data_IF_318638811687
#
_entry.id   IF_318638811687
#
_cell.length_a   1.000
_cell.length_b   1.000
_cell.length_c   1.000
_cell.angle_alpha   90.00
_cell.angle_beta   90.00
_cell.angle_gamma   90.00
#
_symmetry.space_group_name_H-M   'P 1'
#
loop_
_entity.id
_entity.type
_entity.pdbx_description
1 polymer ?
#
# COMPACT_ATOMS: atom_id res chain seq x y z
N UNK A 1 18.92 -5.94 5.21
CA UNK A 1 18.70 -6.05 3.76
C UNK A 1 18.86 -4.37 3.54
N UNK A 2 20.04 -4.06 2.78
CA UNK A 2 19.66 -2.71 2.37
C UNK A 2 18.04 -2.37 0.62
N UNK A 3 17.63 -1.77 1.07
CA UNK A 3 16.70 -1.06 -0.10
C UNK A 3 17.31 -1.28 -1.28
N UNK A 4 16.55 -1.84 -2.28
CA UNK A 4 17.33 -1.88 -3.86
C UNK A 4 16.81 -0.80 -4.26
N UNK A 5 17.72 -0.11 -4.60
CA UNK A 5 17.84 1.65 -5.49
C UNK A 5 17.45 1.05 -7.08
N UNK A 6 16.22 1.75 -7.20
CA UNK A 6 15.68 2.13 -8.53
C UNK A 6 16.59 2.96 -9.05
N UNK A 7 16.23 2.79 -10.85
CA UNK A 7 16.34 4.11 -11.55
C UNK A 7 15.07 5.00 -11.63
N UNK A 8 15.34 6.21 -10.91
CA UNK A 8 14.72 7.53 -10.75
C UNK A 8 14.33 8.56 -12.41
N UNK A 9 15.15 8.00 -13.33
CA UNK A 9 14.76 8.50 -14.46
C UNK A 9 14.01 8.72 -15.12
N UNK A 10 13.20 10.17 -15.13
CA UNK A 10 11.85 10.30 -15.77
C UNK A 10 10.52 10.34 -14.84
N UNK A 11 11.00 9.98 -13.64
CA UNK A 11 10.64 10.67 -12.38
C UNK A 11 10.04 11.98 -12.53
N UNK A 12 8.97 12.16 -11.61
CA UNK A 12 8.82 13.78 -11.53
C UNK A 12 8.84 13.86 -10.16
N UNK A 13 9.05 15.06 -9.38
CA UNK A 13 8.97 15.91 -8.14
C UNK A 13 7.34 15.85 -8.05
N UNK A 14 6.49 15.22 -7.12
CA UNK A 14 5.96 15.37 -6.67
C UNK A 14 5.53 16.75 -6.27
N UNK A 15 3.98 17.16 -5.26
CA UNK A 15 4.10 18.02 -4.39
C UNK A 15 2.90 18.07 -4.13
N UNK A 16 2.38 17.26 -2.94
CA UNK A 16 1.09 17.52 -2.29
C UNK A 16 0.61 18.30 -1.32
N UNK A 17 -0.42 18.57 -1.00
CA UNK A 17 -1.42 19.04 0.13
C UNK A 17 -0.79 18.15 1.10
N UNK A 18 -0.90 18.66 2.34
CA UNK A 18 -0.62 17.87 3.93
C UNK A 18 -1.87 17.26 4.02
N UNK A 19 -2.30 16.08 3.26
CA UNK A 19 -2.95 15.46 3.33
C UNK A 19 -2.38 13.76 3.00
N UNK A 20 -3.53 12.82 3.94
CA UNK A 20 -3.35 11.38 3.25
C UNK A 20 -4.78 10.55 3.09
N UNK A 21 -4.07 10.13 1.47
CA UNK A 21 -5.43 8.67 1.38
C UNK A 21 -5.55 8.09 1.84
N UNK A 22 -6.47 7.31 2.35
CA UNK A 22 -6.31 5.79 2.80
C UNK A 22 -6.33 4.76 1.51
N UNK A 23 -5.99 3.65 1.53
CA UNK A 23 -5.71 2.62 0.62
C UNK A 23 -5.93 1.11 1.26
N UNK A 24 -6.75 0.59 1.28
CA UNK A 24 -6.99 -0.76 1.48
C UNK A 24 -5.76 -1.76 0.63
N UNK A 25 -4.97 -2.40 1.51
CA UNK A 25 -4.38 -3.40 0.89
C UNK A 25 -4.80 -5.14 1.56
N UNK A 26 -4.79 -5.93 0.53
CA UNK A 26 -4.91 -7.21 1.18
C UNK A 26 -3.76 -7.97 1.95
N UNK A 27 -3.42 -8.50 2.97
CA UNK A 27 -2.30 -8.80 3.69
C UNK A 27 -2.45 -10.19 3.81
N UNK A 28 -1.68 -10.92 3.72
CA UNK A 28 -1.26 -12.52 3.99
C UNK A 28 -1.79 -13.20 5.16
N UNK A 29 -2.41 -13.82 5.12
CA UNK A 29 -3.49 -14.40 6.04
C UNK A 29 -1.73 -16.12 6.57
N UNK A 30 -0.99 -15.98 6.38
CA UNK A 30 0.12 -16.91 6.78
C UNK A 30 1.18 -16.39 7.67
N UNK A 31 1.28 -14.87 7.95
CA UNK A 31 1.96 -14.01 8.43
C UNK A 31 1.45 -13.62 9.53
N UNK A 32 2.05 -13.22 10.43
CA UNK A 32 1.84 -12.47 12.05
C UNK A 32 2.01 -10.94 11.89
N UNK A 33 2.76 -10.71 10.54
CA UNK A 33 2.95 -9.26 10.09
C UNK A 33 2.14 -9.57 9.42
N UNK A 34 1.48 -7.95 8.56
CA UNK A 34 0.29 -7.41 8.02
C UNK A 34 1.13 -7.29 6.67
N UNK A 35 2.07 -8.01 5.93
CA UNK A 35 2.99 -7.85 4.60
C UNK A 35 2.07 -8.36 3.42
N UNK A 36 1.91 -7.68 2.50
CA UNK A 36 1.05 -7.68 0.95
C UNK A 36 1.62 -9.72 1.09
N UNK A 37 0.40 -9.93 0.27
CA UNK A 37 0.47 -11.93 -0.08
C UNK A 37 0.91 -11.94 -0.88
N UNK A 38 1.77 -12.83 -1.57
CA UNK A 38 1.28 -13.20 -2.96
C UNK A 38 0.86 -14.82 -3.75
N UNK A 39 -0.20 -15.05 -2.80
CA UNK A 39 -1.24 -16.13 -3.22
C UNK A 39 -2.43 -15.88 -2.00
N UNK A 40 -3.36 -15.08 -2.72
CA UNK A 40 -4.54 -15.13 -2.42
C UNK A 40 -5.49 -16.09 -1.81
N UNK A 41 -6.29 -16.36 -0.53
CA UNK A 41 -6.93 -17.44 -0.01
C UNK A 41 -7.80 -18.25 -1.53
N UNK A 42 -7.45 -17.97 -2.54
CA UNK A 42 -8.11 -18.71 -3.54
C UNK A 42 -6.65 -19.35 -4.85
N UNK A 43 -5.40 -18.96 -4.40
CA UNK A 43 -4.38 -19.55 -4.93
C UNK A 43 -4.37 -18.80 -6.08
N UNK A 44 -5.03 -17.35 -6.16
CA UNK A 44 -4.62 -16.58 -7.12
C UNK A 44 -3.58 -15.11 -6.80
N UNK A 45 -2.83 -14.93 -7.65
CA UNK A 45 -2.85 -13.34 -7.75
C UNK A 45 -1.39 -12.89 -6.53
N UNK A 46 -0.32 -12.86 -7.59
CA UNK A 46 0.88 -12.16 -7.24
C UNK A 46 0.72 -10.55 -6.73
N UNK A 47 0.28 -10.32 -5.22
CA UNK A 47 0.21 -9.52 -4.87
C UNK A 47 1.79 -8.68 -4.85
N UNK A 48 2.01 -7.57 -5.84
CA UNK A 48 3.33 -7.23 -5.65
C UNK A 48 3.58 -5.70 -5.02
N UNK A 49 2.28 -5.44 -4.88
CA UNK A 49 2.10 -3.82 -4.04
C UNK A 49 1.45 -3.72 -2.73
N UNK A 50 2.20 -3.04 -1.75
CA UNK A 50 3.12 -2.13 -1.79
C UNK A 50 4.27 -2.61 -2.19
N UNK A 51 5.48 -2.41 -2.92
CA UNK A 51 6.70 -2.82 -3.18
C UNK A 51 7.41 -2.06 -2.18
N UNK A 52 8.06 -2.51 -0.98
CA UNK A 52 8.73 -2.40 0.23
C UNK A 52 9.84 -2.36 -0.34
N UNK A 53 10.63 -3.08 -1.23
CA UNK A 53 11.67 -3.14 -1.76
C UNK A 53 11.95 -2.41 -2.57
N UNK A 54 11.63 -1.23 -3.12
CA UNK A 54 11.76 -0.10 -3.65
C UNK A 54 11.12 0.69 -3.21
N UNK A 55 10.71 0.60 -2.71
CA UNK A 55 9.74 2.13 -1.97
C UNK A 55 8.60 2.85 -2.59
N UNK A 56 7.80 2.09 -3.29
CA UNK A 56 6.99 2.44 -4.69
C UNK A 56 6.01 1.68 -4.54
N UNK A 57 5.16 2.79 -5.09
CA UNK A 57 3.06 1.60 -5.24
C UNK A 57 3.04 1.98 -6.81
N UNK A 58 2.73 0.97 -7.18
CA UNK A 58 1.95 1.39 -8.53
C UNK A 58 2.86 0.94 -9.83
N UNK A 59 4.09 0.42 -9.35
CA UNK A 59 5.19 0.68 -10.26
C UNK A 59 5.58 -1.30 -11.54
N UNK A 60 4.93 -2.13 -9.91
CA UNK A 60 5.01 -3.45 -10.47
C UNK A 60 3.65 -4.08 -11.05
N UNK A 61 3.00 -3.62 -10.65
CA UNK A 61 1.20 -3.96 -11.52
C UNK A 61 0.10 -2.70 -11.22
N UNK A 62 -0.25 -3.03 -12.06
CA UNK A 62 -1.96 -1.84 -12.10
C UNK A 62 -3.00 -1.98 -11.41
N UNK A 63 -3.03 -3.34 -10.04
CA UNK A 63 -3.97 -3.90 -9.32
C UNK A 63 -4.85 -2.40 -8.81
N UNK A 64 -4.06 -1.48 -8.66
CA UNK A 64 -4.97 -0.48 -7.63
C UNK A 64 -4.76 0.82 -8.11
N UNK A 65 -5.12 0.84 -9.62
CA UNK A 65 -4.05 2.34 -10.45
C UNK A 65 -5.85 3.52 -10.31
N UNK A 66 -6.60 3.27 -10.18
CA UNK A 66 -7.69 3.94 -9.97
C UNK A 66 -7.55 4.51 -8.95
N UNK A 67 -7.12 3.47 -7.47
CA UNK A 67 -7.26 4.59 -6.62
C UNK A 67 -5.74 5.56 -6.58
N UNK A 68 -4.56 5.07 -7.14
CA UNK A 68 -3.57 5.33 -6.80
C UNK A 68 -3.77 6.97 -7.86
N UNK A 69 -4.55 6.76 -9.06
CA UNK A 69 -4.69 7.84 -10.03
C UNK A 69 -5.83 8.77 -9.32
N UNK A 70 -6.50 8.28 -8.13
CA UNK A 70 -7.63 9.51 -7.32
C UNK A 70 -6.63 10.09 -6.25
N UNK A 71 -5.68 9.13 -5.54
CA UNK A 71 -4.88 10.18 -4.72
C UNK A 71 -3.92 11.20 -5.51
N UNK A 72 -3.17 10.57 -6.50
CA UNK A 72 -2.32 12.05 -7.19
C UNK A 72 -3.44 12.73 -7.90
N UNK A 73 -4.56 12.72 -8.12
CA UNK A 73 -5.23 13.73 -8.76
C UNK A 73 -6.01 14.97 -7.20
N UNK A 74 -6.23 13.88 -5.99
CA UNK A 74 -6.19 14.64 -5.16
C UNK A 74 -5.35 15.63 -4.33
N UNK A 75 -3.75 15.44 -4.85
CA UNK A 75 -2.85 16.20 -4.27
C UNK A 75 -2.48 15.83 -2.43
N UNK A 76 -2.96 13.92 -2.54
CA UNK A 76 -2.37 13.57 -1.11
C UNK A 76 -1.24 13.35 -1.15
N UNK A 77 -0.65 13.94 0.01
CA UNK A 77 0.87 13.86 -0.08
C UNK A 77 1.61 12.73 0.20
N UNK A 78 0.47 11.95 0.90
CA UNK A 78 0.53 10.63 1.80
C UNK A 78 -0.20 9.15 1.47
N UNK A 79 0.03 8.45 1.37
CA UNK A 79 -0.62 7.08 1.38
C UNK A 79 -0.99 6.41 2.98
N UNK A 80 -1.81 5.99 3.35
CA UNK A 80 -1.95 5.65 4.62
C UNK A 80 -2.16 3.69 4.18
N UNK A 81 -1.71 3.23 4.32
CA UNK A 81 -1.84 1.87 4.31
C UNK A 81 -3.10 1.02 5.06
N UNK A 82 -4.06 1.20 4.74
CA UNK A 82 -5.09 0.61 5.40
C UNK A 82 -5.13 -1.35 5.30
N UNK A 83 -5.45 -2.21 6.47
CA UNK A 83 -5.99 -3.42 6.42
C UNK A 83 -6.75 -4.26 7.05
N UNK A 84 -7.38 -4.80 6.84
CA UNK A 84 -8.26 -5.66 8.30
C UNK A 84 -7.75 -6.91 8.64
N UNK A 85 -6.95 -7.01 9.46
CA UNK A 85 -6.02 -7.99 9.58
C UNK A 85 -6.56 -9.73 9.74
N UNK A 86 -6.29 -10.47 9.03
CA UNK A 86 -6.88 -11.99 9.24
C UNK A 86 -6.37 -13.06 9.59
N UNK A 87 -4.70 -12.96 9.79
CA UNK A 87 -3.48 -13.47 9.93
C UNK A 87 -3.06 -14.29 10.73
N UNK A 88 -2.25 -15.08 11.51
CA UNK A 88 -1.88 -15.75 12.80
C UNK A 88 -2.33 -15.69 13.78
N UNK A 89 -2.10 -14.21 14.19
CA UNK A 89 -1.83 -13.89 15.49
C UNK A 89 -2.72 -13.63 15.88
N UNK A 90 -2.87 -14.17 17.82
CA UNK A 90 -4.11 -14.13 18.20
C UNK A 90 -4.11 -12.82 19.36
N UNK A 91 -4.22 -11.75 18.36
CA UNK A 91 -4.52 -10.34 18.89
C UNK A 91 -5.82 -9.69 19.09
N UNK A 92 -5.72 -9.11 20.09
CA UNK A 92 -6.96 -7.76 19.82
C UNK A 92 -7.40 -7.25 18.67
N UNK A 93 -6.37 -7.08 17.85
CA UNK A 93 -6.49 -6.09 17.52
C UNK A 93 -6.95 -7.07 15.56
N UNK A 94 -6.97 -8.24 15.87
CA UNK A 94 -7.30 -9.25 14.76
C UNK A 94 -9.13 -8.37 14.23
N UNK A 95 -9.16 -9.04 13.25
CA UNK A 95 -10.28 -8.02 12.49
C UNK A 95 -10.81 -6.89 12.48
N UNK A 96 -9.94 -6.33 12.75
CA UNK A 96 -10.02 -4.99 13.17
C UNK A 96 -9.90 -3.57 11.83
N UNK A 97 -10.43 -2.35 11.84
CA UNK A 97 -9.75 -2.29 10.62
C UNK A 97 -8.05 -1.17 11.29
N UNK A 98 -7.39 -1.65 10.32
CA UNK A 98 -6.01 -0.88 11.26
C UNK A 98 -5.40 -0.44 9.66
N UNK A 99 -4.48 0.50 10.48
CA UNK A 99 -3.52 1.59 9.45
C UNK A 99 -2.21 1.68 9.65
N UNK A 100 -1.76 0.52 9.08
CA UNK A 100 -0.26 -0.76 9.26
C UNK A 100 1.08 0.07 9.21
N UNK A 101 1.30 1.43 8.32
CA UNK A 101 1.42 2.09 7.82
C UNK A 101 1.66 3.03 6.56
N UNK A 102 2.91 3.57 6.44
CA UNK A 102 2.42 5.24 5.61
C UNK A 102 3.54 5.40 4.22
N UNK A 103 3.22 5.56 3.25
CA UNK A 103 4.04 6.16 2.27
C UNK A 103 3.71 7.72 2.20
N UNK A 104 4.97 8.51 2.51
CA UNK A 104 5.45 10.07 1.51
C UNK A 104 5.20 9.44 0.22
N UNK A 105 4.56 10.45 -0.64
CA UNK A 105 4.62 10.74 -2.05
C UNK A 105 5.66 12.06 -2.34
N UNK A 106 7.39 11.25 -3.09
CA UNK A 106 7.81 12.54 -3.22
C UNK A 106 7.76 12.65 -4.63
N UNK A 107 7.83 11.48 -5.37
CA UNK A 107 7.58 11.83 -6.68
C UNK A 107 6.56 10.30 -7.73
N UNK A 108 6.06 11.06 -8.81
CA UNK A 108 5.16 10.35 -9.67
C UNK A 108 6.13 9.85 -10.89
N UNK A 109 5.20 8.63 -11.19
CA UNK A 109 5.52 8.16 -13.35
C UNK A 109 4.66 8.08 -13.76
N UNK A 110 4.31 8.38 -15.23
CA UNK A 110 3.15 7.38 -15.87
C UNK A 110 3.70 6.20 -16.73
N UNK A 111 3.69 4.92 -16.12
CA UNK A 111 3.92 3.72 -16.15
C UNK A 111 2.72 2.81 -16.83
N UNK A 112 1.86 3.64 -17.73
CA UNK A 112 0.93 3.00 -18.67
C UNK A 112 1.42 2.10 -19.99
N UNK A 113 1.97 3.12 -20.57
CA UNK A 113 2.96 2.28 -21.39
C UNK A 113 4.05 1.36 -20.88
N UNK A 114 4.62 1.20 -19.84
CA UNK A 114 5.39 -0.18 -19.22
C UNK A 114 4.35 -1.33 -18.86
N UNK A 115 3.32 -1.27 -18.50
CA UNK A 115 2.64 -2.27 -18.19
C UNK A 115 1.62 -2.54 -19.49
N UNK A 116 1.21 -2.00 -20.53
CA UNK A 116 0.63 -2.40 -21.81
C UNK A 116 2.10 -3.43 -22.36
N UNK A 117 3.02 -2.64 -22.56
CA UNK A 117 3.97 -3.49 -22.86
C UNK A 117 4.45 -4.74 -22.50
N UNK A 118 4.55 -4.86 -20.77
CA UNK A 118 4.48 -6.01 -20.12
C UNK A 118 3.64 -6.72 -20.37
N UNK A 119 2.46 -6.85 -20.94
CA UNK A 119 1.05 -7.44 -21.25
C UNK A 119 1.29 -8.04 -22.43
N UNK A 120 1.86 -6.92 -23.51
CA UNK A 120 1.84 -7.22 -25.20
C UNK A 120 2.66 -8.26 -25.33
N UNK A 121 3.90 -8.33 -24.57
CA UNK A 121 5.18 -9.57 -24.30
C UNK A 121 4.42 -10.77 -23.50
N UNK A 122 3.62 -10.88 -22.95
CA UNK A 122 3.21 -11.90 -22.15
C UNK A 122 1.27 -12.08 -22.60
N UNK A 123 0.95 -12.49 -23.40
CA UNK A 123 -0.49 -12.34 -23.82
C UNK A 123 -1.38 -13.37 -22.90
N UNK A 124 -1.01 -14.22 -22.43
CA UNK A 124 -1.66 -15.37 -21.35
C UNK A 124 -1.92 -14.26 -19.84
N UNK A 125 -0.73 -13.26 -19.81
CA UNK A 125 -1.27 -12.69 -18.31
C UNK A 125 -2.72 -11.70 -18.79
N UNK A 126 -3.56 -11.50 -17.20
CA UNK A 126 -4.80 -11.04 -17.52
C UNK A 126 -4.46 -9.15 -18.41
N UNK A 127 -5.57 -8.75 -19.16
CA UNK A 127 -5.25 -7.56 -19.20
C UNK A 127 -5.16 -6.40 -18.45
N UNK A 128 -4.61 -5.57 -18.03
CA UNK A 128 -4.29 -4.10 -16.96
C UNK A 128 -5.34 -3.69 -17.23
N UNK A 129 -5.74 -3.37 -15.68
CA UNK A 129 -6.82 -2.45 -15.90
C UNK A 129 -6.69 -1.21 -16.54
N UNK A 130 -4.84 -0.70 -16.61
CA UNK A 130 -4.52 0.75 -17.58
C UNK A 130 -4.99 0.86 -18.75
N UNK A 131 -5.32 -0.22 -19.26
CA UNK A 131 -5.53 -0.04 -20.75
C UNK A 131 -6.50 0.59 -21.22
N UNK A 132 -7.57 0.99 -20.65
CA UNK A 132 -8.60 1.85 -20.70
C UNK A 132 -8.49 2.92 -20.01
N UNK A 133 -7.44 3.74 -19.39
CA UNK A 133 -6.98 4.68 -18.55
C UNK A 133 -6.31 5.61 -19.39
N UNK A 134 -6.44 7.10 -18.85
CA UNK A 134 -5.74 8.15 -19.61
C UNK A 134 -4.75 7.92 -19.01
N UNK A 135 -4.42 7.62 -17.80
CA UNK A 135 -2.75 7.85 -17.07
C UNK A 135 -2.98 6.56 -15.96
N UNK A 136 -1.61 5.97 -15.84
CA UNK A 136 -1.11 5.36 -15.01
C UNK A 136 -0.06 5.48 -13.98
N UNK A 137 -1.03 6.35 -12.69
CA UNK A 137 0.70 6.57 -11.98
C UNK A 137 0.92 5.43 -10.68
N UNK A 138 2.67 5.92 -11.15
CA UNK A 138 3.13 5.17 -10.03
C UNK A 138 3.59 6.30 -8.85
N UNK A 139 3.55 5.75 -7.78
CA UNK A 139 4.40 6.82 -6.87
C UNK A 139 5.90 6.28 -5.77
N UNK A 140 6.57 7.12 -5.61
CA UNK A 140 8.23 6.74 -4.57
C UNK A 140 8.17 7.85 -3.69
N UNK A 141 8.71 7.17 -3.23
CA UNK A 141 9.35 8.07 -1.45
C UNK A 141 9.28 6.74 -0.41
N UNK A 142 9.60 7.62 0.68
CA UNK A 142 10.00 6.66 2.49
C UNK A 142 8.41 5.94 2.37
N UNK A 143 8.53 4.76 2.83
CA UNK A 143 7.43 4.28 3.92
C UNK A 143 8.05 3.79 4.68
N UNK A 144 6.95 3.66 6.32
CA UNK A 144 7.26 3.43 7.21
C UNK A 144 6.37 2.43 7.77
N UNK A 145 6.23 1.29 8.44
CA UNK A 145 5.33 0.42 8.38
C UNK A 145 5.30 -0.12 9.53
N UNK A 146 4.25 -0.52 10.80
CA UNK A 146 4.95 -1.44 12.07
C UNK A 146 4.35 -2.72 12.02
N UNK A 147 4.39 -3.14 13.14
CA UNK A 147 4.01 -4.18 13.46
C UNK A 147 2.51 -4.42 13.75
N UNK A 148 1.68 -5.83 13.69
CA UNK A 148 -0.09 -5.32 13.66
C UNK A 148 -0.45 -4.75 15.44
N UNK A 149 0.27 -5.11 16.34
CA UNK A 149 -0.16 -4.63 17.51
C UNK A 149 0.25 -2.92 17.58
N UNK A 150 1.39 -2.97 16.51
CA UNK A 150 1.50 -1.17 16.54
C UNK A 150 0.85 -0.47 15.71
N UNK A 151 0.15 -0.83 15.00
CA UNK A 151 -0.74 -0.87 13.90
C UNK A 151 -2.17 0.44 14.78
N UNK A 152 -2.06 1.62 14.20
CA UNK A 152 -3.29 2.79 14.31
C UNK A 152 -4.61 1.91 14.15
N UNK A 153 -5.27 1.82 15.07
CA UNK A 153 -7.15 1.44 15.34
C UNK A 153 -7.19 2.67 14.67
N UNK A 154 -8.09 2.13 13.66
CA UNK A 154 -9.14 3.36 13.37
C UNK A 154 -11.15 2.65 13.30
N UNK A 155 -12.02 3.34 14.17
CA UNK A 155 -12.87 2.67 14.78
C UNK A 155 -14.14 3.91 14.23
N UNK A 156 -15.26 3.69 13.84
CA UNK A 156 -16.70 3.62 13.74
C UNK A 156 -16.68 5.39 14.47
N UNK A 157 -16.49 5.20 15.78
CA UNK A 157 -16.49 6.50 16.90
C UNK A 157 -15.23 7.05 16.40
N UNK A 158 -13.76 7.34 16.21
CA UNK A 158 -13.39 8.21 15.88
C UNK A 158 -13.45 8.57 14.80
N UNK A 159 -13.76 7.99 13.69
CA UNK A 159 -14.40 8.45 12.11
C UNK A 159 -15.62 9.51 12.48
N UNK A 160 -16.22 8.72 13.41
CA UNK A 160 -17.14 9.78 13.68
C UNK A 160 -16.93 11.52 14.32
N UNK A 161 -16.26 11.26 15.24
CA UNK A 161 -15.56 12.37 15.70
C UNK A 161 -14.69 13.49 15.06
N UNK A 162 -14.33 12.41 14.07
CA UNK A 162 -13.45 13.42 13.40
C UNK A 162 -13.60 13.77 11.95
N UNK A 163 -15.23 13.74 11.77
CA UNK A 163 -16.58 14.16 10.74
C UNK A 163 -16.34 13.34 9.62
N UNK A 164 -15.97 12.39 9.75
CA UNK A 164 -15.54 11.82 8.41
C UNK A 164 -16.75 10.57 8.24
N UNK A 165 -17.33 10.24 7.12
CA UNK A 165 -19.07 9.47 6.99
C UNK A 165 -18.29 7.90 6.42
N UNK A 166 -18.95 6.89 6.93
CA UNK A 166 -18.67 5.41 6.52
C UNK A 166 -18.68 4.68 7.89
N UNK A 167 -18.28 3.76 7.95
CA UNK A 167 -17.32 2.44 8.78
C UNK A 167 -16.25 1.54 8.62
N UNK A 168 -15.64 2.11 9.48
CA UNK A 168 -14.70 1.05 10.03
C UNK A 168 -14.45 -0.58 8.64
N UNK A 169 -14.79 -0.45 7.73
CA UNK A 169 -14.38 -1.43 6.83
C UNK A 169 -14.27 -1.68 5.50
N UNK A 170 -13.57 -2.29 4.92
CA UNK A 170 -12.56 -2.68 3.81
C UNK A 170 -13.07 -1.43 2.50
N UNK A 171 -14.38 -1.32 2.37
CA UNK A 171 -14.73 -0.27 1.56
C UNK A 171 -14.96 1.22 2.08
N UNK A 172 -13.52 1.52 3.26
CA UNK A 172 -13.83 2.59 3.71
C UNK A 172 -12.53 3.39 2.58
N UNK A 173 -13.41 4.51 2.51
CA UNK A 173 -12.69 5.49 1.47
C UNK A 173 -12.39 7.24 2.28
N UNK A 174 -11.23 7.05 2.85
CA UNK A 174 -10.75 8.40 3.71
C UNK A 174 -9.86 9.43 3.01
N UNK A 175 -9.75 10.34 2.84
CA UNK A 175 -8.84 11.50 3.17
C UNK A 175 -8.55 12.54 3.89
N UNK A 176 -7.54 11.82 5.25
CA UNK A 176 -7.48 12.59 6.20
C UNK A 176 -6.75 14.26 6.20
N UNK A 177 -7.13 15.15 6.71
CA UNK A 177 -6.51 16.49 6.68
C UNK A 177 -5.16 16.63 7.61
N UNK A 178 -4.68 17.40 7.81
CA UNK A 178 -3.54 17.92 8.78
C UNK A 178 -3.56 17.18 9.79
N UNK A 179 -4.60 18.08 10.57
CA UNK A 179 -4.82 17.60 11.66
C UNK A 179 -4.94 16.25 12.49
N UNK A 180 -5.93 15.24 11.70
CA UNK A 180 -5.74 13.83 11.58
C UNK A 180 -4.30 13.20 10.90
N UNK A 181 -4.18 13.57 10.15
CA UNK A 181 -3.14 12.76 9.58
C UNK A 181 -1.98 13.11 10.43
N UNK A 182 -1.68 13.80 10.90
CA UNK A 182 -0.43 14.48 11.97
C UNK A 182 -1.04 13.41 13.15
N UNK A 183 -2.02 13.45 13.70
CA UNK A 183 -1.82 12.42 14.51
C UNK A 183 -1.74 10.69 14.42
N UNK A 184 -2.07 9.76 13.06
CA UNK A 184 -2.02 9.05 12.51
C UNK A 184 -0.44 9.06 12.19
N UNK A 185 0.21 9.52 11.69
CA UNK A 185 2.04 9.82 11.50
C UNK A 185 2.27 9.79 12.86
N UNK A 186 2.38 10.95 13.77
CA UNK A 186 3.15 10.70 15.24
C UNK A 186 2.94 10.00 15.84
N UNK A 187 1.82 8.80 15.71
CA UNK A 187 1.67 7.66 16.41
C UNK A 187 2.56 6.76 15.29
N UNK A 188 2.16 6.42 14.67
CA UNK A 188 2.97 5.50 13.54
C UNK A 188 4.53 5.51 13.68
N UNK A 189 5.53 6.67 13.64
CA UNK A 189 6.65 7.64 14.10
C UNK A 189 6.94 7.65 15.41
N UNK A 190 6.00 7.52 16.31
CA UNK A 190 6.18 6.77 17.69
C UNK A 190 6.63 5.13 17.93
N UNK A 191 6.54 4.38 16.91
CA UNK A 191 6.56 3.14 16.95
C UNK A 191 8.01 2.48 16.03
N UNK A 192 8.67 1.58 16.50
CA UNK A 192 9.36 0.94 15.82
C UNK A 192 9.25 0.25 14.07
N UNK A 193 9.97 1.20 13.30
CA UNK A 193 9.86 1.02 12.03
C UNK A 193 10.54 -0.41 11.27
N UNK A 194 9.41 -1.35 11.05
CA UNK A 194 9.05 -2.84 10.64
C UNK A 194 9.74 -2.69 8.97
N UNK A 195 9.93 -2.04 8.74
CA UNK A 195 10.48 -2.14 6.80
C UNK A 195 11.08 -2.85 6.66
N UNK A 196 12.27 -3.58 7.30
CA UNK A 196 12.90 -4.55 6.91
C UNK A 196 12.56 -5.69 6.81
N UNK A 197 11.54 -5.91 8.17
CA UNK A 197 11.44 -7.03 8.29
C UNK A 197 10.30 -7.78 7.52
N UNK A 198 9.05 -6.56 7.00
CA UNK A 198 8.52 -6.25 5.82
C UNK A 198 8.97 -6.77 5.01
N UNK A 199 10.25 -6.63 4.38
CA UNK A 199 11.22 -7.07 3.01
C UNK A 199 11.39 -8.13 3.19
N UNK A 200 11.61 -9.05 4.48
CA UNK A 200 12.76 -10.26 4.42
C UNK A 200 11.34 -11.17 4.33
N UNK A 201 10.14 -10.72 4.90
CA UNK A 201 8.91 -11.69 4.67
C UNK A 201 8.58 -11.69 3.50
N UNK A 202 8.73 -11.13 2.65
CA UNK A 202 8.33 -10.95 1.28
C UNK A 202 9.30 -11.25 0.59
N UNK A 203 10.34 -11.74 0.76
CA UNK A 203 11.71 -12.44 0.20
C UNK A 203 11.43 -13.81 0.62
N UNK A 204 11.41 -14.47 1.70
CA UNK A 204 10.96 -15.57 2.04
C UNK A 204 10.21 -16.06 1.40
N UNK A 205 8.80 -15.44 1.21
CA UNK A 205 7.64 -15.76 0.34
C UNK A 205 8.24 -15.70 -1.39
N UNK A 206 9.09 -15.40 -1.70
CA UNK A 206 9.53 -15.67 -2.72
C UNK A 206 10.54 -16.85 -3.39
N UNK A 207 10.81 -17.10 -2.45
CA UNK A 207 12.06 -18.08 -2.10
C UNK A 207 11.00 -19.59 -2.39
N UNK A 208 10.35 -19.60 -1.15
CA UNK A 208 8.89 -20.29 -1.40
C UNK A 208 8.52 -20.72 -2.84
N UNK A 209 7.83 -19.75 -3.62
CA UNK A 209 7.51 -19.95 -4.68
C UNK A 209 8.30 -20.37 -5.56
N UNK A 210 9.61 -20.20 -5.93
CA UNK A 210 10.93 -20.76 -6.42
C UNK A 210 11.29 -22.04 -6.26
N UNK A 211 10.69 -22.42 -5.38
CA UNK A 211 11.02 -23.76 -5.29
C UNK A 211 10.14 -25.15 -5.35
N UNK A 212 8.97 -24.11 -5.72
CA UNK A 212 7.73 -25.33 -5.69
C UNK A 212 7.13 -25.43 -7.45
#
# INVERSE_FOLDING_TARGET
MPKTQINLEGWQDYRGNAAGSLLYVETSRQSEMPVRDQLNENEKGFLYEPNYETSTYGLMSCYNVKNINAIVRAKSRYILFGTRYEGLSDSEKRNKYLIMGYMRIDKIKDVRTRHIQRFMSNPELQEPECMQMEHNWAVYGPMHFVSMDDSFLVTDEILKEWGYKGHASRQLKAVFQKEHLDQILSYLDSKEDKIDEYIAIVDEFKEALEEG
#
